data_IF_943550643097
#
_entry.id   IF_943550643097
#
_cell.length_a   1.000
_cell.length_b   1.000
_cell.length_c   1.000
_cell.angle_alpha   90.00
_cell.angle_beta   90.00
_cell.angle_gamma   90.00
#
_symmetry.space_group_name_H-M   'P 1'
#
loop_
_entity.id
_entity.type
_entity.pdbx_description
1 polymer ?
#
# COMPACT_ATOMS: atom_id res chain seq x y z
N UNK A 1 32.81 -2.00 -21.01
CA UNK A 1 32.98 -0.67 -21.17
C UNK A 1 31.56 0.02 -19.68
N UNK A 2 31.98 -0.12 -18.91
CA UNK A 2 31.54 0.66 -17.84
C UNK A 2 30.00 1.85 -18.04
N UNK A 3 29.09 1.42 -17.72
CA UNK A 3 27.81 2.06 -17.27
C UNK A 3 27.81 3.06 -15.70
N UNK A 4 28.07 3.88 -15.69
CA UNK A 4 28.69 5.09 -14.96
C UNK A 4 27.02 5.00 -14.62
N UNK A 5 26.36 4.73 -12.98
CA UNK A 5 25.17 5.56 -12.89
C UNK A 5 25.30 6.62 -12.50
N UNK A 6 24.79 7.12 -13.20
CA UNK A 6 23.91 8.45 -13.15
C UNK A 6 22.50 8.41 -13.16
N UNK A 7 22.23 9.36 -11.78
CA UNK A 7 20.76 9.13 -11.25
C UNK A 7 19.54 9.49 -12.84
N UNK A 8 18.85 8.62 -13.49
CA UNK A 8 17.96 8.55 -14.07
C UNK A 8 16.57 8.67 -13.15
N UNK A 9 16.51 9.58 -12.12
CA UNK A 9 14.97 9.62 -11.52
C UNK A 9 14.07 10.74 -12.87
N UNK A 10 13.17 10.19 -13.12
CA UNK A 10 12.46 10.77 -13.79
C UNK A 10 11.16 10.90 -12.79
N UNK A 11 11.33 12.79 -12.70
CA UNK A 11 10.35 13.46 -11.78
C UNK A 11 8.89 13.66 -12.72
N UNK A 12 7.81 13.53 -12.28
CA UNK A 12 6.68 13.86 -12.63
C UNK A 12 5.84 14.76 -11.33
N UNK A 13 4.83 15.84 -12.24
CA UNK A 13 4.20 16.18 -11.13
C UNK A 13 2.47 16.01 -11.26
N UNK A 14 1.68 15.87 -10.36
CA UNK A 14 0.63 14.93 -10.12
C UNK A 14 0.06 16.22 -9.89
N UNK A 15 -1.03 17.10 -10.25
CA UNK A 15 -2.06 18.10 -9.91
C UNK A 15 -3.12 17.41 -10.17
N UNK A 16 -3.33 17.90 -8.95
CA UNK A 16 -5.38 17.43 -8.75
C UNK A 16 -6.32 18.18 -8.10
N UNK A 17 -7.27 18.91 -9.04
CA UNK A 17 -8.89 19.60 -8.47
C UNK A 17 -9.54 18.70 -8.61
N UNK A 18 -10.16 18.94 -7.25
CA UNK A 18 -11.17 18.49 -7.05
C UNK A 18 -12.65 19.60 -6.38
N UNK A 19 -14.21 19.07 -7.62
CA UNK A 19 -14.98 19.98 -7.06
C UNK A 19 -16.03 19.38 -6.71
N UNK A 20 -16.32 17.94 -6.68
CA UNK A 20 -17.06 17.57 -5.17
C UNK A 20 -16.72 16.37 -4.58
N UNK A 21 -17.16 15.79 -4.11
CA UNK A 21 -17.13 14.19 -3.46
C UNK A 21 -16.71 12.76 -4.52
N UNK A 22 -15.84 11.95 -4.27
CA UNK A 22 -15.62 10.68 -4.89
C UNK A 22 -14.40 10.01 -4.34
N UNK A 23 -14.14 8.85 -5.06
CA UNK A 23 -13.09 7.75 -4.20
C UNK A 23 -12.46 7.92 -5.69
N UNK A 24 -10.97 8.60 -5.64
CA UNK A 24 -10.34 8.08 -6.44
C UNK A 24 -9.27 7.62 -6.00
N UNK A 25 -8.50 6.40 -6.50
CA UNK A 25 -7.33 5.65 -6.40
C UNK A 25 -6.39 5.96 -7.31
N UNK A 26 -5.39 6.74 -7.80
CA UNK A 26 -4.63 6.41 -8.31
C UNK A 26 -3.46 4.66 -7.96
N UNK A 27 -3.41 3.92 -8.61
CA UNK A 27 -2.14 2.86 -8.42
C UNK A 27 -1.62 3.14 -9.33
N UNK A 28 -0.53 2.93 -8.89
CA UNK A 28 0.97 2.23 -9.69
C UNK A 28 2.08 1.47 -8.29
N UNK A 29 2.77 0.96 -8.67
CA UNK A 29 3.98 0.25 -8.14
C UNK A 29 4.93 1.14 -7.95
N UNK A 30 5.59 1.88 -7.18
CA UNK A 30 6.11 3.08 -7.27
C UNK A 30 6.70 2.58 -5.95
N UNK A 31 8.31 2.03 -6.37
CA UNK A 31 8.89 1.60 -5.48
C UNK A 31 8.61 0.14 -4.65
N UNK A 32 7.62 -0.79 -5.04
CA UNK A 32 7.18 -1.81 -4.42
C UNK A 32 5.80 -1.26 -3.63
N UNK A 33 5.14 0.15 -3.78
CA UNK A 33 4.41 0.34 -2.92
C UNK A 33 2.82 0.88 -3.59
N UNK A 34 1.85 0.63 -3.75
CA UNK A 34 0.46 1.28 -4.44
C UNK A 34 0.70 2.83 -3.56
N UNK A 35 1.11 4.00 -4.41
CA UNK A 35 0.70 4.99 -4.22
C UNK A 35 -0.44 5.63 -4.28
N UNK A 36 -1.49 5.41 -3.21
CA UNK A 36 -2.80 5.76 -3.39
C UNK A 36 -3.38 7.10 -3.10
N UNK A 37 -4.11 8.32 -3.93
CA UNK A 37 -4.29 9.64 -2.93
C UNK A 37 -6.25 9.34 -2.82
N UNK A 38 -6.66 8.52 -1.15
CA UNK A 38 -7.73 8.31 -0.98
C UNK A 38 -7.75 10.30 -0.85
N UNK A 39 -9.36 10.35 -0.91
CA UNK A 39 -10.19 11.71 -0.01
C UNK A 39 -11.33 11.51 0.07
N UNK A 40 -11.71 12.38 1.38
CA UNK A 40 -12.94 12.09 1.97
C UNK A 40 -14.59 13.15 1.23
N UNK A 41 -15.05 12.69 2.18
CA UNK A 41 -16.35 13.51 1.47
C UNK A 41 -16.65 14.27 1.81
N UNK A 42 -16.16 15.61 1.53
CA UNK A 42 -16.45 16.88 1.85
C UNK A 42 -16.63 17.80 0.11
N UNK A 43 -17.48 19.19 0.52
CA UNK A 43 -18.23 20.27 -0.62
C UNK A 43 -17.43 21.36 -0.34
N UNK A 44 -15.89 21.06 -0.80
CA UNK A 44 -14.68 22.10 -0.88
C UNK A 44 -14.44 21.75 -2.20
N UNK A 45 -13.96 23.03 -3.03
CA UNK A 45 -12.55 22.59 -4.10
C UNK A 45 -11.29 22.74 -3.15
N UNK A 46 -10.74 21.50 -3.16
CA UNK A 46 -9.61 21.38 -2.79
C UNK A 46 -8.19 20.79 -4.23
N UNK A 47 -7.26 22.12 -4.03
CA UNK A 47 -6.20 21.73 -5.62
C UNK A 47 -5.14 20.68 -4.62
N UNK A 48 -4.89 20.01 -4.88
CA UNK A 48 -3.25 18.99 -4.26
C UNK A 48 -2.38 19.33 -5.63
N UNK A 49 -1.56 19.42 -5.43
CA UNK A 49 -0.18 19.05 -5.88
C UNK A 49 0.72 18.00 -5.53
N UNK A 50 1.19 17.02 -6.05
CA UNK A 50 2.69 16.40 -5.40
C UNK A 50 3.34 16.00 -6.36
N UNK A 51 4.58 16.33 -6.33
CA UNK A 51 5.64 15.96 -7.28
C UNK A 51 6.50 14.69 -6.20
N UNK A 52 6.72 13.50 -7.55
CA UNK A 52 7.28 12.53 -7.27
C UNK A 52 8.44 11.86 -8.38
N UNK A 53 9.03 11.86 -7.28
CA UNK A 53 10.27 11.43 -8.63
C UNK A 53 10.44 9.86 -8.38
N UNK A 54 10.66 9.52 -9.62
CA UNK A 54 10.11 7.94 -9.93
C UNK A 54 11.83 7.77 -10.60
N UNK A 55 12.11 6.25 -10.58
CA UNK A 55 13.30 5.47 -10.93
C UNK A 55 13.34 4.59 -12.32
N UNK A 56 11.38 4.77 -12.72
CA UNK A 56 11.35 3.82 -14.02
C UNK A 56 10.03 4.96 -14.33
N UNK A 57 10.11 4.47 -15.55
CA UNK A 57 8.40 4.96 -16.23
C UNK A 57 7.46 4.19 -15.53
N UNK A 58 6.53 4.88 -15.68
CA UNK A 58 5.66 4.55 -14.56
C UNK A 58 3.90 4.42 -15.23
N UNK A 59 3.05 3.33 -15.17
CA UNK A 59 2.11 4.00 -15.69
C UNK A 59 0.75 4.00 -14.31
N UNK A 60 0.07 5.20 -14.25
CA UNK A 60 -1.08 5.06 -13.23
C UNK A 60 -1.91 4.84 -14.06
N UNK A 61 -2.65 4.25 -13.14
CA UNK A 61 -4.31 3.97 -13.23
C UNK A 61 -5.49 4.72 -12.41
N UNK A 62 -6.30 5.19 -13.28
CA UNK A 62 -7.17 5.80 -11.97
C UNK A 62 -8.81 4.50 -12.26
N UNK A 63 -9.61 4.30 -11.40
CA UNK A 63 -11.22 3.44 -10.94
C UNK A 63 -11.89 5.05 -11.16
N UNK A 64 -13.24 4.75 -11.77
CA UNK A 64 -14.20 5.24 -11.22
C UNK A 64 -15.26 4.64 -11.21
N UNK A 65 -16.43 4.65 -10.36
CA UNK A 65 -17.59 3.92 -11.23
C UNK A 65 -18.69 4.53 -11.89
N UNK A 66 -19.11 4.12 -12.58
CA UNK A 66 -20.27 4.35 -13.60
C UNK A 66 -21.25 3.59 -14.16
N UNK A 67 -22.21 4.35 -13.44
CA UNK A 67 -23.73 3.04 -13.68
C UNK A 67 -23.50 1.96 -13.03
N UNK A 68 -22.55 1.55 -12.02
CA UNK A 68 -22.33 0.13 -11.69
C UNK A 68 -21.10 -0.62 -12.53
N UNK A 69 -20.88 0.05 -13.40
CA UNK A 69 -19.13 -0.20 -13.91
C UNK A 69 -18.02 0.30 -13.58
N UNK A 70 -17.23 -0.29 -13.33
CA UNK A 70 -15.65 0.38 -13.18
C UNK A 70 -15.10 0.12 -14.29
N UNK A 71 -14.81 1.93 -14.57
CA UNK A 71 -14.05 2.36 -15.66
C UNK A 71 -12.72 2.77 -15.38
N UNK A 72 -11.51 2.10 -15.99
CA UNK A 72 -10.58 2.47 -15.88
C UNK A 72 -9.81 3.10 -16.67
N UNK A 73 -8.91 4.41 -16.38
CA UNK A 73 -8.10 4.72 -17.35
C UNK A 73 -6.92 5.06 -16.49
N UNK A 74 -5.60 4.53 -17.98
CA UNK A 74 -4.61 4.60 -17.62
C UNK A 74 -3.45 5.63 -18.11
N UNK A 75 -2.41 6.02 -18.00
CA UNK A 75 -1.94 7.06 -18.20
C UNK A 75 -0.23 6.65 -17.87
N UNK A 76 0.62 6.76 -19.13
CA UNK A 76 1.47 6.70 -18.97
C UNK A 76 2.66 7.80 -18.89
N UNK A 77 3.45 7.68 -18.15
CA UNK A 77 4.58 9.07 -17.32
C UNK A 77 6.10 8.87 -18.07
N UNK A 78 6.19 9.88 -18.84
CA UNK A 78 7.92 9.70 -19.24
C UNK A 78 8.99 10.79 -18.06
N UNK A 79 9.84 11.05 -18.21
CA UNK A 79 10.15 11.87 -18.08
C UNK A 79 9.71 13.68 -17.98
N UNK A 80 9.78 14.55 -16.83
CA UNK A 80 8.97 15.52 -16.79
C UNK A 80 7.97 15.97 -17.25
N UNK A 81 6.82 14.25 -17.55
CA UNK A 81 5.65 14.71 -17.71
C UNK A 81 4.99 15.51 -16.61
N UNK A 82 4.12 16.35 -16.69
CA UNK A 82 3.15 16.82 -15.41
C UNK A 82 1.24 16.01 -16.08
N UNK A 83 1.09 15.37 -14.82
CA UNK A 83 -0.83 14.84 -15.20
C UNK A 83 -1.33 15.73 -14.41
N UNK A 84 -2.08 16.42 -14.92
CA UNK A 84 -3.31 17.43 -13.99
C UNK A 84 -4.71 16.80 -14.43
N UNK A 85 -5.14 16.41 -13.32
CA UNK A 85 -6.80 15.70 -13.24
C UNK A 85 -7.56 16.63 -12.54
N UNK A 86 -9.02 16.86 -13.52
CA UNK A 86 -9.98 17.63 -12.74
C UNK A 86 -11.27 17.01 -12.50
N UNK A 87 -11.67 16.29 -11.37
CA UNK A 87 -12.30 15.68 -10.58
C UNK A 87 -14.06 16.36 -10.49
N UNK A 88 -14.80 15.80 -10.74
CA UNK A 88 -16.43 16.67 -11.02
C UNK A 88 -17.75 15.71 -10.85
N UNK A 89 -18.72 15.53 -10.39
CA UNK A 89 -19.93 14.65 -10.21
C UNK A 89 -20.25 14.94 -11.55
N UNK A 90 -20.79 15.73 -12.60
CA UNK A 90 -21.61 15.90 -13.04
C UNK A 90 -20.66 15.85 -14.38
N UNK A 91 -19.13 16.53 -14.38
CA UNK A 91 -18.49 16.57 -15.17
C UNK A 91 -17.66 15.12 -15.52
N UNK A 92 -17.56 14.94 -16.76
CA UNK A 92 -16.93 13.65 -17.34
C UNK A 92 -15.28 14.41 -16.89
N UNK A 93 -14.16 13.81 -15.67
CA UNK A 93 -13.18 14.30 -15.50
C UNK A 93 -12.72 14.47 -16.43
N UNK A 94 -12.26 16.23 -16.91
CA UNK A 94 -11.58 16.56 -17.45
C UNK A 94 -9.58 16.36 -16.81
N UNK A 95 -9.13 15.55 -17.68
CA UNK A 95 -8.01 15.58 -17.56
C UNK A 95 -7.50 16.25 -18.90
N UNK A 96 -6.50 17.03 -18.06
CA UNK A 96 -5.51 18.24 -18.71
C UNK A 96 -3.66 17.09 -18.68
N UNK A 97 -3.12 17.06 -19.81
CA UNK A 97 -2.06 16.74 -20.15
C UNK A 97 -2.03 16.00 -21.68
N UNK A 98 -0.50 15.86 -22.07
CA UNK A 98 -0.39 15.60 -23.12
C UNK A 98 -1.06 14.77 -23.73
N UNK A 99 -1.68 14.54 -25.00
CA UNK A 99 -2.19 13.55 -25.59
C UNK A 99 -1.33 12.18 -25.89
N UNK A 100 -0.17 12.12 -25.73
CA UNK A 100 0.60 11.36 -25.29
C UNK A 100 0.33 10.19 -24.11
N UNK A 101 0.15 11.18 -22.73
CA UNK A 101 0.35 10.16 -21.66
C UNK A 101 -1.22 9.03 -21.97
N UNK A 102 -2.04 9.85 -22.42
CA UNK A 102 -3.47 8.79 -22.26
C UNK A 102 -3.21 7.97 -23.47
N UNK A 103 -2.07 7.49 -24.06
CA UNK A 103 -1.99 6.76 -25.17
C UNK A 103 -2.79 5.44 -24.91
N UNK A 104 -2.04 4.77 -23.78
CA UNK A 104 -2.89 3.52 -23.12
C UNK A 104 -4.67 3.35 -23.71
N UNK A 105 -5.28 5.14 -23.16
CA UNK A 105 -6.85 4.32 -23.51
C UNK A 105 -7.26 4.42 -24.90
N UNK A 106 -6.46 4.78 -25.51
CA UNK A 106 -6.59 4.59 -27.28
C UNK A 106 -6.46 3.31 -27.46
N UNK A 107 -5.19 2.94 -27.18
CA UNK A 107 -5.13 1.24 -27.62
C UNK A 107 -6.15 -0.10 -27.00
N UNK A 108 -6.19 0.65 -25.59
CA UNK A 108 -6.85 -0.48 -24.81
C UNK A 108 -7.85 0.21 -23.84
N UNK A 109 -9.26 -0.59 -24.65
CA UNK A 109 -10.52 -0.08 -24.64
C UNK A 109 -11.59 -1.27 -23.63
N UNK A 110 -10.02 -1.78 -22.34
CA UNK A 110 -10.67 -2.70 -21.77
C UNK A 110 -10.78 -2.47 -20.49
N UNK A 111 -12.17 -2.38 -19.61
CA UNK A 111 -12.43 -2.01 -18.25
C UNK A 111 -12.03 -3.29 -17.19
N UNK A 112 -12.12 -4.30 -17.67
CA UNK A 112 -12.52 -5.67 -16.82
C UNK A 112 -10.69 -6.65 -17.07
N UNK A 113 -9.47 -5.37 -17.18
CA UNK A 113 -8.41 -6.09 -16.80
C UNK A 113 -7.89 -6.61 -15.42
N UNK A 114 -8.44 -6.35 -14.42
CA UNK A 114 -8.35 -7.51 -13.10
C UNK A 114 -9.32 -8.45 -12.97
N UNK A 115 -10.08 -8.49 -13.61
CA UNK A 115 -11.26 -9.24 -13.35
C UNK A 115 -11.42 -10.90 -14.19
N UNK A 116 -11.07 -11.64 -13.27
CA UNK A 116 -11.17 -13.15 -13.82
C UNK A 116 -11.40 -13.56 -15.31
N UNK A 117 -11.43 -13.97 -16.21
CA UNK A 117 -12.25 -14.00 -17.47
C UNK A 117 -12.79 -15.78 -17.89
N UNK A 118 -13.98 -16.01 -17.96
CA UNK A 118 -14.27 -16.94 -18.28
C UNK A 118 -15.32 -17.25 -19.45
N UNK A 119 -14.10 -17.71 -21.03
CA UNK A 119 -14.31 -17.31 -22.35
C UNK A 119 -14.93 -18.60 -22.06
N UNK A 120 -16.26 -18.58 -23.26
CA UNK A 120 -16.40 -20.06 -23.67
C UNK A 120 -15.42 -20.96 -24.39
N UNK A 121 -14.64 -20.55 -24.96
CA UNK A 121 -13.42 -21.01 -25.20
C UNK A 121 -12.32 -20.49 -25.17
N UNK A 122 -11.42 -20.65 -24.36
CA UNK A 122 -10.03 -20.43 -24.26
C UNK A 122 -8.52 -20.40 -24.95
N UNK A 123 -8.71 -21.37 -25.41
CA UNK A 123 -8.24 -21.55 -27.08
C UNK A 123 -8.20 -19.69 -27.95
N UNK A 124 -9.83 -20.02 -28.25
CA UNK A 124 -9.67 -18.91 -29.33
C UNK A 124 -9.76 -18.00 -29.00
N UNK A 125 -10.04 -17.24 -27.22
CA UNK A 125 -9.81 -16.22 -26.30
C UNK A 125 -8.04 -15.83 -26.29
N UNK A 126 -7.03 -16.84 -26.61
CA UNK A 126 -5.93 -16.44 -26.57
C UNK A 126 -5.26 -15.78 -27.78
N UNK A 127 -6.21 -16.45 -28.84
CA UNK A 127 -5.32 -16.04 -30.16
C UNK A 127 -6.18 -14.83 -30.24
N UNK A 128 -7.84 -14.39 -29.96
CA UNK A 128 -8.02 -12.52 -30.17
C UNK A 128 -7.10 -11.84 -29.16
N UNK A 129 -6.35 -12.20 -28.05
CA UNK A 129 -5.87 -11.51 -27.16
C UNK A 129 -4.45 -11.37 -28.01
N UNK A 130 -3.61 -12.38 -28.68
CA UNK A 130 -2.72 -12.27 -29.38
C UNK A 130 -3.10 -11.35 -30.50
N UNK A 131 -3.70 -11.98 -31.50
CA UNK A 131 -3.86 -10.77 -32.45
C UNK A 131 -4.22 -9.34 -31.70
N UNK A 132 -4.69 -8.88 -30.92
CA UNK A 132 -5.33 -7.46 -30.62
C UNK A 132 -3.64 -6.89 -30.29
N UNK A 133 -3.18 -7.78 -29.68
CA UNK A 133 -1.50 -7.12 -29.31
C UNK A 133 -0.84 -6.72 -30.54
N UNK A 134 -0.96 -8.11 -31.32
CA UNK A 134 -0.07 -7.57 -32.45
C UNK A 134 -0.32 -5.99 -33.02
N UNK A 135 -1.44 -6.23 -33.18
CA UNK A 135 -2.27 -4.34 -34.20
C UNK A 135 -1.84 -3.71 -32.76
N UNK A 136 -2.12 -3.78 -31.82
CA UNK A 136 -2.01 -2.19 -31.12
C UNK A 136 -0.18 -2.13 -30.71
N UNK A 137 0.79 -3.34 -30.99
CA UNK A 137 1.95 -2.92 -31.81
C UNK A 137 2.17 -2.04 -32.63
N UNK A 138 1.95 -2.69 -33.85
CA UNK A 138 1.67 -1.87 -35.52
C UNK A 138 1.29 -0.64 -35.23
N UNK A 139 0.05 -0.50 -34.30
CA UNK A 139 -0.61 1.52 -34.04
C UNK A 139 0.61 1.67 -33.14
N UNK A 140 1.22 1.28 -32.44
CA UNK A 140 2.60 2.38 -31.60
C UNK A 140 3.75 2.61 -32.65
N UNK A 141 4.40 1.66 -33.71
CA UNK A 141 4.93 1.77 -34.45
C UNK A 141 5.14 2.91 -35.97
N UNK A 142 3.75 3.44 -35.97
CA UNK A 142 3.59 3.92 -36.76
C UNK A 142 3.36 5.43 -36.39
N UNK A 143 3.26 5.56 -34.92
CA UNK A 143 3.35 7.06 -34.34
C UNK A 143 4.98 7.56 -33.52
N UNK A 144 6.07 7.21 -35.12
CA UNK A 144 7.41 7.62 -34.65
C UNK A 144 7.16 8.81 -34.62
N UNK A 145 6.75 10.15 -35.29
CA UNK A 145 6.76 11.67 -34.91
C UNK A 145 6.17 12.03 -33.28
N UNK A 146 5.40 11.01 -32.71
CA UNK A 146 4.82 11.16 -31.33
C UNK A 146 5.27 10.61 -30.19
N UNK A 147 5.90 9.46 -30.27
CA UNK A 147 6.72 8.96 -29.51
C UNK A 147 8.56 8.23 -30.03
N UNK A 148 9.59 8.64 -28.81
CA UNK A 148 10.82 7.99 -29.04
C UNK A 148 11.01 6.78 -29.65
N UNK A 149 11.90 6.00 -29.92
CA UNK A 149 12.23 4.43 -29.91
C UNK A 149 12.16 3.89 -28.60
N UNK A 150 12.90 5.10 -27.46
CA UNK A 150 12.55 4.21 -26.06
C UNK A 150 11.53 4.24 -25.52
N UNK A 151 10.73 5.42 -25.92
CA UNK A 151 8.99 5.72 -25.41
C UNK A 151 8.30 4.57 -26.29
N UNK A 152 8.29 3.93 -27.11
CA UNK A 152 7.23 3.36 -27.88
C UNK A 152 7.86 1.65 -27.22
N UNK A 153 9.57 1.24 -26.83
CA UNK A 153 9.89 0.14 -26.15
C UNK A 153 8.99 0.16 -25.52
N UNK A 154 8.65 1.46 -23.94
CA UNK A 154 8.21 1.23 -22.76
C UNK A 154 6.32 0.66 -22.90
N UNK A 155 5.73 1.36 -24.23
CA UNK A 155 4.42 1.47 -24.49
C UNK A 155 4.42 0.00 -25.22
N UNK A 156 5.06 -0.51 -25.89
CA UNK A 156 5.12 -2.10 -26.15
C UNK A 156 5.05 -2.87 -24.97
N UNK A 157 6.44 -2.54 -24.03
CA UNK A 157 6.34 -3.17 -22.71
C UNK A 157 5.22 -3.65 -22.26
N UNK A 158 4.21 -2.17 -21.64
CA UNK A 158 3.03 -1.86 -21.42
C UNK A 158 2.09 -3.09 -21.71
N UNK A 159 1.97 -3.26 -23.56
CA UNK A 159 1.22 -4.07 -23.97
C UNK A 159 1.28 -5.52 -24.19
N UNK A 160 2.76 -5.64 -23.51
CA UNK A 160 2.88 -7.25 -23.90
C UNK A 160 3.09 -8.01 -21.94
N UNK A 161 2.78 -6.78 -20.98
CA UNK A 161 2.25 -7.13 -19.75
C UNK A 161 0.91 -7.14 -19.84
N UNK A 162 0.49 -6.58 -20.28
CA UNK A 162 -1.00 -6.56 -20.68
C UNK A 162 -2.04 -7.20 -21.00
N UNK A 163 -1.03 -7.94 -22.26
CA UNK A 163 -1.28 -9.09 -22.99
C UNK A 163 -1.06 -10.54 -21.72
N UNK A 164 -0.06 -10.80 -21.45
CA UNK A 164 0.10 -11.41 -20.47
C UNK A 164 -0.81 -11.79 -19.56
N UNK A 165 -0.85 -10.68 -18.92
CA UNK A 165 -2.14 -11.13 -17.97
C UNK A 165 -3.52 -10.96 -18.10
N UNK A 166 -3.85 -10.81 -19.27
CA UNK A 166 -5.61 -11.24 -20.14
C UNK A 166 -5.59 -12.30 -20.55
N UNK A 167 -4.34 -13.34 -20.73
CA UNK A 167 -4.32 -14.93 -20.91
C UNK A 167 -3.82 -15.44 -19.80
N UNK A 168 -3.51 -14.94 -18.49
CA UNK A 168 -3.31 -15.90 -17.60
C UNK A 168 -4.70 -15.14 -16.53
N UNK A 169 -5.46 -14.32 -16.49
CA UNK A 169 -6.19 -14.09 -15.73
C UNK A 169 -7.73 -14.56 -16.21
N UNK A 170 -7.78 -16.39 -16.68
CA UNK A 170 -8.66 -16.46 -16.74
C UNK A 170 -9.08 -17.74 -15.54
N UNK A 171 -10.19 -18.26 -15.74
CA UNK A 171 -10.64 -19.28 -14.78
C UNK A 171 -10.08 -20.75 -15.24
N UNK A 172 -9.02 -21.07 -14.55
CA UNK A 172 -8.35 -22.16 -14.63
C UNK A 172 -9.16 -23.45 -14.81
N UNK A 173 -10.13 -23.61 -13.54
CA UNK A 173 -10.72 -24.80 -13.28
C UNK A 173 -11.75 -24.79 -15.18
N UNK A 174 -11.68 -24.09 -15.84
CA UNK A 174 -12.45 -24.72 -16.97
C UNK A 174 -11.04 -25.02 -18.10
N UNK A 175 -9.96 -25.64 -17.73
CA UNK A 175 -9.44 -25.58 -18.95
C UNK A 175 -9.09 -26.83 -18.35
N UNK A 176 -9.57 -27.65 -19.48
CA UNK A 176 -9.69 -28.95 -19.47
C UNK A 176 -8.73 -29.65 -21.24
N UNK A 177 -8.62 -29.03 -21.58
CA UNK A 177 -8.24 -29.75 -23.27
C UNK A 177 -6.39 -29.60 -23.34
N UNK A 178 -5.42 -30.35 -24.04
CA UNK A 178 -4.58 -30.39 -24.03
C UNK A 178 -3.65 -29.54 -24.92
N UNK A 179 -4.75 -28.84 -25.52
CA UNK A 179 -3.79 -28.18 -26.97
C UNK A 179 -3.71 -26.62 -25.88
N UNK A 180 -4.70 -26.05 -25.22
CA UNK A 180 -5.10 -25.06 -24.21
C UNK A 180 -3.70 -24.89 -23.11
N UNK A 181 -3.46 -25.83 -22.67
CA UNK A 181 -2.61 -26.19 -21.56
C UNK A 181 -1.10 -26.00 -21.88
N UNK A 182 -0.84 -26.81 -23.63
CA UNK A 182 0.59 -26.62 -24.48
C UNK A 182 0.40 -24.99 -24.69
N UNK A 183 -0.42 -24.42 -25.13
CA UNK A 183 -0.39 -22.62 -25.61
C UNK A 183 -0.11 -21.94 -24.15
N UNK A 184 -0.72 -22.21 -23.30
CA UNK A 184 -0.68 -21.51 -21.89
C UNK A 184 1.01 -21.44 -21.38
N UNK A 185 1.25 -22.93 -21.59
CA UNK A 185 2.76 -23.45 -21.17
C UNK A 185 3.75 -22.71 -22.42
N UNK A 186 3.22 -22.40 -23.15
CA UNK A 186 4.10 -22.20 -24.28
C UNK A 186 4.17 -20.02 -23.43
N UNK A 187 3.39 -19.85 -23.35
CA UNK A 187 3.73 -18.45 -23.03
C UNK A 187 4.03 -17.83 -21.40
N UNK A 188 3.83 -19.15 -20.67
CA UNK A 188 4.52 -19.43 -19.22
C UNK A 188 5.95 -19.09 -19.70
N UNK A 189 6.45 -20.01 -20.60
CA UNK A 189 7.99 -19.53 -20.60
C UNK A 189 8.65 -18.72 -20.98
N UNK A 190 7.72 -18.15 -22.35
CA UNK A 190 7.83 -16.63 -22.51
C UNK A 190 7.72 -15.39 -21.65
N UNK A 191 7.06 -15.42 -20.96
CA UNK A 191 7.04 -14.34 -19.87
C UNK A 191 8.45 -14.56 -18.83
N UNK A 192 8.97 -15.93 -18.63
CA UNK A 192 10.26 -16.12 -18.10
C UNK A 192 10.91 -15.63 -19.14
N UNK A 193 11.22 -15.94 -20.23
CA UNK A 193 12.17 -15.72 -21.03
C UNK A 193 12.60 -13.64 -20.89
N UNK A 194 11.37 -13.02 -20.52
CA UNK A 194 11.50 -11.91 -20.90
C UNK A 194 11.05 -11.17 -19.30
N UNK A 195 11.48 -12.44 -18.29
CA UNK A 195 11.28 -11.72 -16.92
C UNK A 195 11.68 -10.58 -16.41
N UNK A 196 12.11 -9.88 -17.08
CA UNK A 196 13.13 -8.65 -16.93
C UNK A 196 12.10 -7.16 -17.04
N UNK A 197 11.39 -7.71 -18.14
CA UNK A 197 10.14 -6.41 -18.31
C UNK A 197 9.50 -6.45 -17.06
N UNK A 198 9.18 -6.90 -16.07
CA UNK A 198 8.38 -6.87 -14.91
C UNK A 198 9.45 -5.80 -13.75
N UNK A 199 11.01 -5.85 -14.32
CA UNK A 199 11.50 -4.94 -13.98
C UNK A 199 11.82 -3.65 -14.23
N UNK A 200 11.60 -3.69 -15.84
CA UNK A 200 11.83 -2.33 -16.73
C UNK A 200 10.52 -1.45 -16.83
N UNK A 201 9.13 -2.13 -16.27
CA UNK A 201 8.25 -0.90 -16.05
C UNK A 201 7.42 -0.75 -14.36
N UNK A 202 7.20 0.16 -13.97
CA UNK A 202 6.68 -0.18 -12.60
C UNK A 202 4.94 -0.03 -12.95
N UNK A 203 4.08 -1.30 -12.98
CA UNK A 203 2.54 -1.14 -13.23
C UNK A 203 2.53 -2.44 -12.38
N UNK A 204 0.87 -2.10 -11.84
CA UNK A 204 -0.09 -2.51 -11.09
C UNK A 204 -0.20 -4.02 -11.91
N UNK A 205 -0.09 -3.91 -13.11
CA UNK A 205 0.24 -5.81 -13.78
C UNK A 205 0.77 -6.66 -13.85
N UNK A 206 1.78 -6.02 -12.70
CA UNK A 206 3.51 -7.16 -12.53
C UNK A 206 2.50 -7.87 -11.00
N UNK A 207 2.36 -7.33 -10.47
CA UNK A 207 1.07 -8.34 -9.13
C UNK A 207 0.14 -9.20 -9.74
N UNK A 208 -0.60 -8.44 -11.05
CA UNK A 208 -1.47 -9.83 -11.35
C UNK A 208 -1.29 -10.96 -12.31
N UNK A 209 0.01 -10.42 -12.67
CA UNK A 209 0.85 -11.47 -13.40
C UNK A 209 1.35 -12.39 -12.63
N UNK A 210 2.34 -11.73 -11.59
CA UNK A 210 2.81 -12.85 -10.82
C UNK A 210 1.74 -14.02 -10.20
N UNK A 211 0.90 -13.15 -9.74
CA UNK A 211 -0.15 -13.86 -8.77
C UNK A 211 -1.05 -14.84 -10.13
N UNK A 212 -1.38 -14.75 -10.74
CA UNK A 212 -1.88 -15.47 -12.03
C UNK A 212 -0.61 -16.56 -12.83
N UNK A 213 0.31 -16.72 -12.34
CA UNK A 213 1.79 -17.35 -12.79
C UNK A 213 1.41 -18.26 -11.39
N UNK A 214 1.82 -17.93 -10.26
CA UNK A 214 1.11 -18.98 -8.92
C UNK A 214 0.23 -19.85 -9.44
N UNK A 215 -1.05 -19.17 -9.93
CA UNK A 215 -2.26 -19.85 -10.06
C UNK A 215 -2.17 -20.37 -11.12
N UNK A 216 -1.34 -20.60 -11.94
CA UNK A 216 -1.08 -21.41 -13.37
C UNK A 216 -0.62 -23.18 -12.78
N UNK A 217 0.75 -22.44 -11.97
CA UNK A 217 1.49 -23.25 -11.31
C UNK A 217 0.79 -24.52 -10.57
N UNK A 218 0.33 -23.76 -9.85
CA UNK A 218 -0.64 -24.41 -9.19
C UNK A 218 -1.62 -25.33 -9.41
N UNK A 219 -2.43 -24.60 -10.58
CA UNK A 219 -3.61 -25.84 -11.81
C UNK A 219 -2.36 -26.70 -11.90
N UNK A 220 -1.46 -26.50 -13.14
CA UNK A 220 -0.01 -27.65 -13.26
C UNK A 220 -0.18 -29.03 -12.56
N UNK A 221 0.47 -28.18 -11.16
CA UNK A 221 0.96 -29.32 -10.21
C UNK A 221 0.23 -29.89 -9.39
N UNK A 222 -1.38 -29.63 -9.69
CA UNK A 222 -2.62 -29.63 -8.68
C UNK A 222 -2.10 -29.57 -7.16
N UNK A 223 -1.38 -28.37 -6.87
CA UNK A 223 -1.40 -28.05 -5.20
C UNK A 223 -1.48 -26.86 -5.19
N UNK A 224 -3.44 -26.68 -4.15
CA UNK A 224 -3.67 -25.72 -4.05
C UNK A 224 -2.98 -24.72 -3.06
N UNK A 225 -2.11 -24.78 -2.57
CA UNK A 225 -0.87 -24.04 -1.65
C UNK A 225 -0.17 -23.35 -2.94
N UNK A 226 -0.79 -22.54 -2.78
CA UNK A 226 -0.14 -21.08 -3.24
C UNK A 226 1.71 -20.82 -2.96
N UNK A 227 1.74 -21.01 -1.97
CA UNK A 227 3.10 -20.68 -1.04
C UNK A 227 3.72 -21.66 -1.21
N UNK A 228 3.46 -23.00 -1.46
CA UNK A 228 4.60 -24.32 -1.83
C UNK A 228 4.61 -23.77 -3.39
N UNK A 229 3.75 -23.55 -3.87
CA UNK A 229 3.98 -23.21 -5.38
C UNK A 229 5.18 -22.15 -6.20
N UNK A 230 5.49 -21.20 -4.74
CA UNK A 230 6.98 -20.71 -5.05
C UNK A 230 8.46 -21.60 -5.86
N UNK A 231 7.89 -22.98 -5.08
CA UNK A 231 9.40 -23.49 -5.57
C UNK A 231 9.43 -23.86 -6.97
N UNK A 232 8.37 -24.12 -7.62
CA UNK A 232 8.10 -24.41 -8.95
C UNK A 232 8.45 -23.11 -10.27
N UNK A 233 8.41 -21.65 -9.65
CA UNK A 233 8.83 -20.98 -10.41
C UNK A 233 10.09 -20.88 -11.21
N UNK A 234 10.61 -20.29 -12.12
CA UNK A 234 11.75 -20.35 -12.89
C UNK A 234 12.72 -19.26 -11.85
N UNK A 235 14.02 -19.56 -11.75
CA UNK A 235 14.93 -18.90 -10.83
C UNK A 235 15.39 -17.72 -11.35
N UNK A 236 15.07 -17.18 -12.04
CA UNK A 236 15.18 -15.70 -12.84
C UNK A 236 14.19 -14.91 -12.26
N UNK A 237 12.92 -15.49 -12.09
CA UNK A 237 12.20 -14.38 -11.14
C UNK A 237 12.58 -13.99 -9.84
N UNK A 238 12.90 -15.07 -8.83
CA UNK A 238 13.61 -14.96 -7.71
C UNK A 238 14.84 -13.44 -7.68
N UNK A 239 15.14 -13.55 -8.85
CA UNK A 239 15.92 -12.16 -8.92
C UNK A 239 15.43 -10.81 -9.07
N UNK A 240 14.07 -10.78 -9.59
CA UNK A 240 13.04 -9.51 -9.77
C UNK A 240 12.44 -8.67 -8.30
N UNK A 241 12.73 -7.57 -8.96
CA UNK A 241 12.07 -6.24 -8.14
C UNK A 241 10.59 -6.58 -8.22
N UNK A 242 9.81 -6.91 -8.85
CA UNK A 242 8.55 -7.18 -9.13
C UNK A 242 8.35 -8.34 -8.04
N UNK A 243 9.16 -9.08 -8.15
CA UNK A 243 8.80 -10.43 -7.28
C UNK A 243 8.83 -9.98 -5.55
N UNK A 244 9.70 -9.18 -5.29
CA UNK A 244 10.11 -9.21 -3.99
C UNK A 244 8.81 -7.86 -3.46
N UNK A 245 8.53 -6.91 -4.23
CA UNK A 245 7.23 -6.27 -3.91
C UNK A 245 6.44 -7.05 -3.72
N UNK A 246 5.65 -8.00 -4.63
CA UNK A 246 4.25 -9.00 -4.71
C UNK A 246 4.73 -9.26 -3.26
N UNK A 247 5.85 -10.24 -2.41
CA UNK A 247 6.00 -11.24 -1.67
C UNK A 247 5.69 -10.52 -0.37
N UNK A 248 6.52 -8.74 -0.69
CA UNK A 248 5.93 -7.86 0.70
C UNK A 248 5.06 -7.46 0.97
N UNK A 249 4.39 -7.20 -0.27
CA UNK A 249 2.72 -6.78 -0.21
C UNK A 249 1.92 -8.04 0.15
N UNK A 250 1.93 -8.88 -0.20
CA UNK A 250 1.77 -10.02 0.52
C UNK A 250 1.98 -10.93 1.81
N UNK A 251 2.82 -10.16 2.23
CA UNK A 251 3.06 -10.53 3.89
C UNK A 251 3.08 -9.19 4.53
N UNK A 252 2.58 -8.39 4.20
CA UNK A 252 1.64 -7.08 4.79
C UNK A 252 0.29 -7.63 5.12
N UNK A 253 -0.07 -7.40 3.60
CA UNK A 253 -1.86 -7.73 3.32
C UNK A 253 -2.09 -8.91 4.16
N UNK A 254 -1.35 -10.24 4.55
CA UNK A 254 -1.98 -11.40 4.79
C UNK A 254 -1.22 -11.70 6.40
N UNK A 255 -0.27 -10.48 6.97
CA UNK A 255 0.67 -10.94 7.91
C UNK A 255 -0.11 -12.10 9.36
N UNK A 256 -0.97 -11.53 9.28
CA UNK A 256 -2.07 -12.11 10.72
C UNK A 256 -2.25 -13.59 10.03
N UNK A 257 -2.74 -13.93 8.96
CA UNK A 257 -2.83 -15.18 8.55
C UNK A 257 -1.71 -16.72 8.30
N UNK A 258 -0.52 -15.69 8.08
CA UNK A 258 0.89 -16.52 7.29
C UNK A 258 1.70 -17.03 8.99
N UNK A 259 1.79 -18.46 8.64
CA UNK A 259 2.65 -19.32 9.96
C UNK A 259 4.07 -18.69 9.73
N UNK A 260 4.95 -19.16 10.87
CA UNK A 260 6.51 -18.81 11.17
C UNK A 260 7.10 -19.37 9.68
N UNK A 261 6.42 -21.09 9.62
CA UNK A 261 6.95 -21.23 8.41
C UNK A 261 6.63 -20.76 6.97
N UNK A 262 5.71 -20.13 6.97
CA UNK A 262 5.07 -18.90 5.67
C UNK A 262 6.13 -17.99 5.56
N UNK A 263 6.28 -16.97 7.30
CA UNK A 263 7.37 -16.20 6.60
C UNK A 263 8.80 -16.30 6.35
N UNK A 264 9.32 -17.79 6.83
CA UNK A 264 10.52 -18.09 6.28
C UNK A 264 10.31 -18.87 5.36
N UNK A 265 9.53 -18.92 4.17
CA UNK A 265 8.87 -19.89 2.90
C UNK A 265 9.32 -18.53 2.14
N UNK A 266 8.21 -17.51 2.46
CA UNK A 266 8.41 -15.87 1.49
C UNK A 266 10.05 -15.36 1.65
N UNK A 267 10.43 -15.15 2.89
CA UNK A 267 11.71 -14.45 2.50
C UNK A 267 12.60 -15.18 2.18
N UNK A 268 12.85 -16.12 1.94
CA UNK A 268 13.90 -16.94 1.00
C UNK A 268 13.71 -16.90 -0.39
N UNK A 269 12.72 -16.18 -1.04
CA UNK A 269 12.34 -15.70 -2.40
C UNK A 269 12.44 -13.90 -2.61
N UNK A 270 12.70 -13.75 -1.56
CA UNK A 270 12.65 -11.64 -1.32
C UNK A 270 14.48 -11.75 -1.48
N UNK A 271 15.22 -11.08 -2.28
CA UNK A 271 16.32 -10.71 -2.21
C UNK A 271 16.75 -9.35 -0.79
N UNK A 272 17.71 -10.03 -0.12
CA UNK A 272 18.51 -9.32 0.89
C UNK A 272 18.47 -7.80 1.05
N UNK A 273 18.47 -7.03 0.14
CA UNK A 273 18.87 -5.98 -0.19
C UNK A 273 16.86 -5.54 -0.17
N UNK A 274 16.29 -6.07 -0.56
CA UNK A 274 14.87 -5.50 -0.62
C UNK A 274 14.27 -5.75 1.18
N UNK A 275 14.67 -6.97 1.75
CA UNK A 275 14.57 -7.63 3.25
C UNK A 275 14.88 -6.20 4.24
N UNK A 276 16.59 -5.25 3.73
CA UNK A 276 17.24 -4.96 4.72
C UNK A 276 16.45 -3.27 4.44
N UNK A 277 15.58 -3.01 4.01
CA UNK A 277 14.81 -1.78 3.13
C UNK A 277 13.39 -1.64 4.45
N UNK A 278 12.87 -3.29 4.84
CA UNK A 278 11.84 -2.98 5.84
C UNK A 278 12.63 -3.61 7.39
N UNK A 279 13.49 -4.31 7.11
CA UNK A 279 13.95 -3.96 9.09
C UNK A 279 14.53 -2.24 9.32
N UNK A 280 15.06 -1.69 8.08
CA UNK A 280 15.13 -0.59 8.56
C UNK A 280 13.76 0.46 9.25
N UNK A 281 12.75 -0.19 8.67
CA UNK A 281 11.86 0.59 8.60
C UNK A 281 10.46 -0.23 9.96
N UNK A 282 11.18 -1.46 10.30
CA UNK A 282 10.59 -2.46 11.57
C UNK A 282 10.57 -1.90 12.86
N UNK A 283 11.94 -1.10 12.94
CA UNK A 283 12.39 -0.56 14.32
C UNK A 283 12.31 0.98 14.11
N UNK A 284 11.28 1.66 13.75
CA UNK A 284 11.43 2.75 13.97
C UNK A 284 11.00 3.26 15.52
N UNK A 285 12.60 3.37 16.42
CA UNK A 285 12.50 3.52 17.55
C UNK A 285 12.16 4.91 17.58
N UNK A 286 11.27 5.25 19.21
CA UNK A 286 11.18 7.08 19.32
C UNK A 286 12.48 7.64 19.70
N UNK A 287 12.32 8.62 18.69
CA UNK A 287 13.55 9.45 18.78
C UNK A 287 14.21 10.13 20.13
N UNK A 288 15.40 9.96 20.36
CA UNK A 288 16.21 10.65 21.40
C UNK A 288 15.55 11.58 21.94
N UNK A 289 15.57 12.49 20.73
CA UNK A 289 14.29 14.03 21.04
C UNK A 289 13.34 13.81 21.60
N UNK A 290 12.51 13.05 21.45
CA UNK A 290 11.27 11.96 21.97
C UNK A 290 11.27 11.66 23.28
N UNK A 291 12.21 10.81 23.85
CA UNK A 291 12.86 10.28 24.56
C UNK A 291 12.92 11.36 25.97
N UNK A 292 13.75 12.45 25.55
CA UNK A 292 14.36 13.25 26.56
C UNK A 292 13.22 14.73 26.98
N UNK A 293 11.94 14.37 25.50
CA UNK A 293 11.07 15.54 25.84
C UNK A 293 9.98 15.49 27.34
N UNK A 294 9.25 16.49 27.68
CA UNK A 294 8.88 16.56 29.09
C UNK A 294 7.33 16.43 28.83
N UNK A 295 6.75 15.74 29.83
CA UNK A 295 5.51 15.56 29.79
C UNK A 295 4.95 15.99 31.07
N UNK A 296 3.77 16.49 31.21
CA UNK A 296 3.05 16.96 32.67
C UNK A 296 1.88 15.70 33.12
N UNK A 297 2.35 15.49 34.24
CA UNK A 297 1.02 14.31 35.33
C UNK A 297 -0.23 15.31 35.84
N UNK A 298 -0.93 14.65 36.47
CA UNK A 298 -1.95 15.31 36.81
C UNK A 298 -1.56 16.10 38.12
N UNK A 299 -0.31 15.77 38.55
CA UNK A 299 0.16 16.92 39.83
C UNK A 299 0.68 18.60 39.30
N UNK A 300 0.95 18.57 37.87
CA UNK A 300 1.52 19.30 37.36
C UNK A 300 3.61 19.33 38.03
N UNK A 301 3.89 17.96 37.79
CA UNK A 301 5.42 17.75 38.05
C UNK A 301 5.25 17.03 35.97
N UNK A 302 6.68 17.55 35.76
CA UNK A 302 7.20 16.98 34.83
C UNK A 302 7.71 15.54 34.77
N UNK A 303 7.46 14.71 33.71
CA UNK A 303 8.15 13.58 33.77
C UNK A 303 8.84 13.58 32.57
N UNK A 304 9.61 12.69 31.89
CA UNK A 304 10.85 12.28 30.85
C UNK A 304 9.56 11.25 30.17
N UNK A 305 9.46 11.63 28.70
CA UNK A 305 8.79 10.86 27.88
C UNK A 305 9.01 9.13 28.23
N UNK A 306 10.41 9.23 28.29
CA UNK A 306 11.07 7.81 28.85
C UNK A 306 10.81 6.95 30.42
N UNK A 307 10.33 7.51 31.15
CA UNK A 307 9.88 7.24 31.84
C UNK A 307 8.64 7.05 32.19
N UNK A 308 8.09 7.73 31.67
CA UNK A 308 6.44 7.50 30.89
C UNK A 308 5.99 6.14 30.65
N UNK A 309 7.25 6.14 29.28
CA UNK A 309 6.87 4.46 28.74
C UNK A 309 7.66 3.02 29.71
N UNK A 310 8.35 3.55 30.99
CA UNK A 310 8.81 2.33 31.68
C UNK A 310 7.72 1.21 32.03
N UNK A 311 7.86 0.49 31.39
CA UNK A 311 7.05 -0.92 32.17
C UNK A 311 8.17 -1.70 33.16
N UNK A 312 6.67 -2.35 33.85
CA UNK A 312 7.13 -3.54 34.76
C UNK A 312 7.59 -4.87 34.30
N UNK A 313 7.79 -5.68 35.20
CA UNK A 313 8.96 -6.83 34.38
C UNK A 313 7.63 -8.24 33.81
N UNK A 314 6.60 -8.04 34.06
CA UNK A 314 5.26 -8.56 33.68
C UNK A 314 4.53 -7.53 32.33
N UNK A 315 4.82 -6.33 32.78
CA UNK A 315 4.47 -5.82 31.03
C UNK A 315 5.48 -6.28 29.58
N UNK A 316 4.51 -6.60 28.87
CA UNK A 316 5.34 -6.69 27.58
C UNK A 316 4.93 -5.49 26.60
N UNK A 317 4.41 -5.11 26.82
CA UNK A 317 3.23 -3.91 25.56
C UNK A 317 3.37 -2.55 26.65
N UNK A 318 3.64 -1.73 25.77
CA UNK A 318 2.79 -0.24 26.05
C UNK A 318 1.96 0.29 24.57
N UNK A 319 0.13 0.69 25.14
CA UNK A 319 -0.51 1.44 24.75
C UNK A 319 -0.64 2.96 25.10
N UNK A 320 -0.32 3.51 24.27
CA UNK A 320 -0.72 5.04 24.00
C UNK A 320 -1.95 5.70 23.59
N UNK A 321 -3.20 6.22 24.14
CA UNK A 321 -4.23 7.11 23.79
C UNK A 321 -3.62 8.25 23.66
N UNK A 322 -4.06 9.11 22.38
CA UNK A 322 -3.44 10.31 22.23
C UNK A 322 -5.20 10.65 22.05
N UNK A 323 -5.78 11.78 23.03
CA UNK A 323 -6.88 12.38 23.22
C UNK A 323 -7.05 14.01 23.46
N UNK A 324 -8.04 14.46 23.94
CA UNK A 324 -8.65 15.34 24.50
C UNK A 324 -9.77 15.80 25.11
N UNK A 325 -10.01 16.60 25.58
CA UNK A 325 -11.70 17.20 26.60
C UNK A 325 -12.49 17.57 25.16
N UNK A 326 -11.85 18.44 24.40
CA UNK A 326 -12.86 18.59 23.33
C UNK A 326 -13.08 17.30 22.55
N UNK A 327 -12.21 16.43 22.60
CA UNK A 327 -12.93 14.90 21.36
C UNK A 327 -14.15 14.29 21.97
N UNK A 328 -14.62 14.17 21.13
CA UNK A 328 -15.87 13.95 21.84
C UNK A 328 -15.89 12.58 20.84
N UNK A 329 -15.13 11.95 20.01
CA UNK A 329 -14.86 10.74 19.97
C UNK A 329 -13.82 9.86 20.59
N UNK A 330 -12.72 10.80 20.87
CA UNK A 330 -12.72 10.22 22.25
C UNK A 330 -12.87 9.93 23.18
N UNK A 331 -13.55 10.69 24.04
CA UNK A 331 -14.54 10.49 25.11
C UNK A 331 -15.40 9.08 24.77
N UNK A 332 -15.86 8.68 24.08
CA UNK A 332 -17.01 7.41 23.32
C UNK A 332 -16.34 6.07 23.65
N UNK A 333 -14.54 6.38 23.26
CA UNK A 333 -13.81 4.89 23.53
C UNK A 333 -13.31 5.06 24.98
N UNK A 334 -13.73 5.41 25.92
CA UNK A 334 -13.32 5.61 27.05
C UNK A 334 -13.56 4.60 28.16
N UNK A 335 -14.99 4.24 27.75
CA UNK A 335 -15.13 2.79 28.32
C UNK A 335 -15.23 1.73 28.32
N UNK A 336 -14.47 1.45 26.77
CA UNK A 336 -13.56 0.53 26.04
C UNK A 336 -12.15 0.52 26.35
N UNK A 337 -11.60 1.62 26.71
CA UNK A 337 -10.14 1.84 27.43
C UNK A 337 -10.32 1.54 28.36
N UNK A 338 -10.91 2.01 29.49
CA UNK A 338 -11.53 1.35 30.42
C UNK A 338 -11.38 -0.04 30.83
N UNK A 339 -12.33 -1.04 30.05
CA UNK A 339 -12.04 -2.31 29.61
C UNK A 339 -11.22 -3.24 29.36
N UNK A 340 -10.42 -2.52 28.68
CA UNK A 340 -9.77 -3.01 28.06
C UNK A 340 -7.76 -3.21 28.94
N UNK A 341 -8.02 -1.70 30.01
CA UNK A 341 -7.10 -1.81 30.56
C UNK A 341 -7.24 -2.83 31.98
N UNK A 342 -8.12 -2.94 32.10
CA UNK A 342 -8.67 -3.92 32.90
C UNK A 342 -7.91 -5.63 32.90
N UNK A 343 -9.30 -5.89 31.66
CA UNK A 343 -8.26 -6.95 31.01
C UNK A 343 -6.97 -7.39 30.89
N UNK A 344 -5.87 -6.33 30.51
CA UNK A 344 -4.88 -6.49 30.24
C UNK A 344 -3.62 -6.21 31.23
N UNK A 345 -4.59 -5.87 32.12
CA UNK A 345 -3.70 -5.52 33.98
C UNK A 345 -2.40 -5.83 34.35
N UNK A 346 -1.51 -5.78 33.98
CA UNK A 346 -0.17 -6.30 34.74
C UNK A 346 0.80 -7.07 33.50
N UNK A 347 -0.17 -7.06 31.83
CA UNK A 347 0.34 -7.68 30.69
C UNK A 347 0.67 -6.42 29.64
N UNK A 348 -0.22 -4.91 29.66
CA UNK A 348 0.19 -4.28 28.90
C UNK A 348 0.34 -2.78 29.79
N UNK A 349 1.14 -2.08 29.80
CA UNK A 349 1.18 -0.64 30.40
C UNK A 349 0.06 0.34 29.35
N UNK A 350 -0.90 0.91 30.51
CA UNK A 350 -1.61 2.00 29.72
C UNK A 350 -1.28 3.30 29.49
N UNK A 351 -1.21 4.06 28.89
CA UNK A 351 -0.70 5.31 29.08
C UNK A 351 -1.44 6.40 28.36
N UNK A 352 -2.13 7.59 28.71
CA UNK A 352 -2.58 8.40 28.40
C UNK A 352 -2.35 9.99 28.18
N UNK A 353 -2.34 10.33 26.91
CA UNK A 353 -1.58 11.44 26.68
C UNK A 353 -2.41 12.79 25.67
N UNK A 354 -3.17 12.76 26.68
CA UNK A 354 -3.90 14.82 26.37
C UNK A 354 -2.95 15.67 25.55
N UNK A 355 -3.72 16.26 24.69
CA UNK A 355 -3.37 17.74 23.82
C UNK A 355 -3.88 18.52 24.13
N UNK A 356 -4.42 18.94 25.17
CA UNK A 356 -5.14 19.99 25.30
C UNK A 356 -4.32 21.47 25.72
N UNK A 357 -4.94 22.06 25.51
CA UNK A 357 -3.90 23.49 25.82
C UNK A 357 -3.52 23.73 26.88
N UNK A 358 -4.39 23.19 27.51
CA UNK A 358 -5.19 24.11 29.19
C UNK A 358 -4.97 22.96 30.19
N UNK A 359 -4.01 23.04 30.86
CA UNK A 359 -3.41 21.76 32.10
C UNK A 359 -5.11 21.80 33.16
N UNK A 360 -5.44 23.09 33.32
CA UNK A 360 -6.34 23.22 34.28
C UNK A 360 -7.64 22.42 33.56
N UNK A 361 -8.10 22.99 33.04
CA UNK A 361 -9.48 22.29 31.80
C UNK A 361 -9.08 21.08 31.60
N UNK A 362 -8.17 20.47 31.67
CA UNK A 362 -8.17 18.56 31.32
C UNK A 362 -8.16 17.88 33.01
N UNK A 363 -7.40 19.05 33.65
CA UNK A 363 -7.35 18.46 35.02
C UNK A 363 -8.62 18.53 36.14
N UNK A 364 -9.34 19.47 35.78
CA UNK A 364 -10.92 19.49 35.76
C UNK A 364 -11.79 18.27 35.33
N UNK A 365 -11.54 18.26 34.29
CA UNK A 365 -12.46 17.07 33.75
C UNK A 365 -11.63 15.59 33.92
N UNK A 366 -10.57 15.76 34.08
CA UNK A 366 -10.08 13.96 35.10
C UNK A 366 -10.48 14.10 36.51
N UNK A 367 -10.78 15.14 36.78
CA UNK A 367 -11.34 14.81 38.54
C UNK A 367 -12.54 14.78 38.74
N UNK A 368 -13.49 14.91 37.76
CA UNK A 368 -14.51 14.88 37.60
C UNK A 368 -15.25 13.40 36.99
N UNK A 369 -14.33 12.87 36.27
CA UNK A 369 -14.17 11.30 36.30
C UNK A 369 -13.48 10.02 37.37
N UNK A 370 -12.98 10.71 38.18
CA UNK A 370 -12.01 9.82 39.12
C UNK A 370 -11.03 9.40 38.21
N UNK A 371 -10.72 10.16 37.67
CA UNK A 371 -9.41 9.48 36.03
C UNK A 371 -7.99 9.68 36.23
N UNK A 372 -7.58 9.45 37.40
CA UNK A 372 -5.97 10.21 37.84
C UNK A 372 -4.76 9.07 37.42
N UNK A 373 -5.21 7.90 36.37
CA UNK A 373 -4.09 6.84 36.45
C UNK A 373 -3.29 6.86 35.17
N UNK A 374 -2.05 7.04 35.29
CA UNK A 374 -1.10 7.14 33.93
C UNK A 374 -1.40 8.46 32.57
N UNK A 375 -1.88 8.88 33.57
CA UNK A 375 -2.60 10.52 32.75
C UNK A 375 -1.77 11.20 32.74
N UNK A 376 -1.13 12.03 31.24
CA UNK A 376 0.04 12.90 31.02
C UNK A 376 -0.84 13.85 30.21
N UNK A 377 0.10 15.06 30.32
CA UNK A 377 -0.45 16.02 29.14
C UNK A 377 0.42 16.86 28.19
N UNK A 378 0.57 17.24 27.43
CA UNK A 378 1.34 17.91 26.00
C UNK A 378 0.40 19.21 25.79
N UNK A 379 0.80 20.32 26.69
CA UNK A 379 0.20 21.72 26.41
C UNK A 379 0.79 22.69 24.82
N UNK A 380 1.90 22.25 24.69
CA UNK A 380 2.91 22.65 23.29
C UNK A 380 2.44 21.95 22.22
N UNK A 381 1.32 22.27 21.15
CA UNK A 381 1.30 21.87 19.72
C UNK A 381 3.07 22.08 18.97
N UNK A 382 3.92 22.37 19.37
CA UNK A 382 5.22 22.45 19.17
C UNK A 382 6.06 21.03 19.79
N UNK A 383 5.91 20.23 20.60
CA UNK A 383 6.36 18.98 21.13
C UNK A 383 7.09 18.25 19.99
N UNK A 384 8.08 17.84 20.14
CA UNK A 384 8.33 16.59 19.79
C UNK A 384 8.03 15.67 19.70
N UNK A 385 6.94 15.17 19.96
CA UNK A 385 6.47 13.40 19.74
C UNK A 385 5.34 14.27 18.82
N UNK A 386 4.68 15.38 19.09
CA UNK A 386 3.83 15.93 18.36
C UNK A 386 3.76 15.74 16.41
N UNK A 387 5.18 16.42 16.64
CA UNK A 387 6.51 16.75 15.36
C UNK A 387 6.13 15.55 14.92
N UNK A 388 7.08 14.31 15.02
CA UNK A 388 7.85 13.15 14.98
C UNK A 388 6.99 12.49 13.68
N UNK A 389 5.82 12.15 15.14
CA UNK A 389 4.47 11.67 14.95
C UNK A 389 3.17 11.85 13.72
N UNK A 390 3.39 13.75 13.38
CA UNK A 390 2.72 14.43 12.30
C UNK A 390 1.04 14.26 13.18
N UNK A 391 0.86 14.41 14.93
CA UNK A 391 -0.71 14.45 14.93
C UNK A 391 -1.02 15.35 14.76
N UNK A 392 -2.62 15.07 13.92
CA UNK A 392 -3.26 16.07 13.05
C UNK A 392 -4.69 15.48 13.42
N UNK A 393 -5.08 14.66 14.12
CA UNK A 393 -6.13 14.04 13.98
C UNK A 393 -6.31 13.07 15.25
N UNK A 394 -6.76 13.05 16.96
CA UNK A 394 -7.14 12.18 17.66
C UNK A 394 -8.89 11.77 17.22
N UNK A 395 -9.14 10.60 17.72
CA UNK A 395 -8.44 9.86 19.01
C UNK A 395 -7.06 9.07 18.20
N UNK A 396 -6.23 8.89 18.42
CA UNK A 396 -5.08 7.99 18.13
C UNK A 396 -4.23 6.84 19.33
N UNK A 397 -4.68 5.82 18.58
CA UNK A 397 -3.64 4.90 19.70
C UNK A 397 -2.25 4.30 19.32
N UNK A 398 -1.07 4.15 20.12
CA UNK A 398 -0.05 3.58 19.65
C UNK A 398 0.27 2.44 19.99
N UNK A 399 1.22 1.59 19.80
CA UNK A 399 1.14 0.36 20.38
C UNK A 399 2.92 0.10 20.00
N UNK A 400 3.42 0.05 21.53
CA UNK A 400 4.84 -0.15 21.53
C UNK A 400 5.20 -1.45 22.51
N UNK A 401 6.74 -1.92 21.96
CA UNK A 401 6.97 -3.45 22.88
C UNK A 401 7.85 -2.42 24.21
N UNK A 402 8.06 -3.79 25.06
CA UNK A 402 8.66 -3.12 26.08
C UNK A 402 10.50 -2.74 25.66
N UNK A 403 10.95 -2.46 24.67
CA UNK A 403 12.09 -2.14 23.99
C UNK A 403 11.71 -0.76 23.64
N UNK A 404 10.71 -0.20 23.48
CA UNK A 404 10.33 0.81 23.35
C UNK A 404 10.11 1.22 22.04
N UNK A 405 10.18 0.21 21.25
CA UNK A 405 9.89 0.23 19.50
C UNK A 405 8.79 0.06 19.10
N UNK A 406 8.33 0.84 17.69
CA UNK A 406 6.81 1.09 17.37
C UNK A 406 6.54 0.17 16.37
N UNK A 407 5.56 -1.03 17.42
CA UNK A 407 4.64 -1.84 16.60
C UNK A 407 3.37 -1.05 15.84
N UNK A 408 2.88 -0.19 16.25
CA UNK A 408 1.95 0.71 15.33
C UNK A 408 1.86 2.27 16.05
N UNK A 409 1.96 2.99 14.92
CA UNK A 409 2.03 4.49 15.15
C UNK A 409 0.02 4.89 15.10
N UNK A 410 -0.76 4.27 14.50
CA UNK A 410 -2.02 3.94 14.05
C UNK A 410 -2.93 3.33 14.39
N UNK A 411 -2.53 2.60 15.86
CA UNK A 411 -3.30 1.31 16.26
C UNK A 411 -4.90 1.31 15.94
N UNK A 412 -5.37 0.21 16.30
CA UNK A 412 -7.14 -0.13 16.14
C UNK A 412 -7.77 1.03 17.96
N UNK A 413 -9.17 1.07 17.10
CA UNK A 413 -9.90 1.88 18.96
C UNK A 413 -10.20 0.42 19.70
N UNK A 414 -10.25 0.66 21.29
CA UNK A 414 -10.64 -0.02 22.24
C UNK A 414 -11.93 -0.61 21.90
N UNK A 415 -12.76 0.20 21.54
CA UNK A 415 -13.94 -0.50 21.20
C UNK A 415 -14.43 -1.03 19.58
N UNK A 416 -13.76 -1.31 18.55
CA UNK A 416 -13.46 -1.94 17.78
C UNK A 416 -12.89 -3.43 18.30
N UNK A 417 -14.13 -4.10 17.60
CA UNK A 417 -14.18 -5.80 17.61
C UNK A 417 -13.02 -6.64 17.85
N UNK A 418 -11.93 -6.02 16.64
CA UNK A 418 -10.78 -6.44 16.25
C UNK A 418 -9.59 -6.43 17.45
N UNK A 419 -9.75 -5.27 18.53
CA UNK A 419 -8.80 -4.79 19.18
C UNK A 419 -8.34 -5.67 19.89
N UNK A 420 -9.03 -6.90 20.56
CA UNK A 420 -8.89 -7.81 21.83
C UNK A 420 -7.95 -8.72 21.31
N UNK A 421 -7.93 -8.88 19.46
CA UNK A 421 -7.58 -10.44 18.90
C UNK A 421 -6.61 -9.85 18.79
N UNK A 422 -6.07 -8.14 18.16
CA UNK A 422 -4.83 -7.99 17.96
C UNK A 422 -3.93 -7.53 18.96
N UNK A 423 -4.35 -7.40 19.91
CA UNK A 423 -3.81 -7.14 21.13
C UNK A 423 -2.94 -8.66 21.61
N UNK A 424 -4.02 -9.43 22.13
CA UNK A 424 -3.38 -10.95 21.60
C UNK A 424 -2.58 -11.64 21.33
N UNK A 425 -2.21 -11.14 19.87
CA UNK A 425 -1.28 -11.31 19.35
C UNK A 425 0.10 -10.92 19.09
N UNK A 426 0.26 -9.86 20.46
CA UNK A 426 1.41 -9.25 20.76
C UNK A 426 1.92 -9.66 22.40
N UNK A 427 1.16 -10.39 22.84
CA UNK A 427 1.46 -10.63 24.08
C UNK A 427 1.60 -12.09 24.47
N UNK A 428 1.48 -13.22 22.99
CA UNK A 428 1.75 -14.15 22.94
C UNK A 428 3.31 -14.41 22.86
#
# INVERSE_FOLDING_TARGET
MGLQKENDSIHATINVEFIDTGVFALNTLINQRSFSINIPSSKSIKKKSKQLSLVKPSVFESYRLVKNKTVVKRYFVFKEDTLSFKFCRDCINSYSGNAKNNILNILINDNNVFAVQTPNNIINYIEEQRKNYEKNVREVQKMANTYNNAEQGFIIDYLTLYFYNKIFNIDFSKVNDPKTIEQLDFYYKEIFDNIKLLDKLNTILNKNILYNLLRFTSFKNKNPDLLECLHFLDSKLYQTEALDGFLLDYMESFYNNLSDKDLITIKKYIRKRSLKNIFDRKTKKISENVFSSKLQDVNSNEALFQEVLLVKATESLVLIDLWATWCVPCLNEMPAWNKSEQKYKGKIKFVKISIDNNFEKWYNFLSSKNDHNFNYIITNSNHPFIKEFKISTIPRYMLLNKNHEIISDDFTRPSDSRFSEQIEKYLQ
#
